data_IF_586282996246
#
_entry.id   IF_586282996246
#
_cell.length_a   1.000
_cell.length_b   1.000
_cell.length_c   1.000
_cell.angle_alpha   90.00
_cell.angle_beta   90.00
_cell.angle_gamma   90.00
#
_symmetry.space_group_name_H-M   'P 1'
#
loop_
_entity.id
_entity.type
_entity.pdbx_description
1 polymer ?
#
# COMPACT_ATOMS: atom_id res chain seq x y z
N UNK A 1 18.11 61.63 21.89
CA UNK A 1 17.66 62.04 23.50
C UNK A 1 15.92 61.25 22.65
N UNK A 2 15.88 60.55 23.99
CA UNK A 2 14.42 59.72 23.82
C UNK A 2 12.99 59.89 23.00
N UNK A 3 12.37 59.25 22.81
CA UNK A 3 10.70 58.98 23.62
C UNK A 3 11.16 56.93 23.13
N UNK A 4 10.03 56.30 23.46
CA UNK A 4 9.01 56.29 25.27
C UNK A 4 8.76 54.60 25.13
N UNK A 5 8.71 54.36 26.10
CA UNK A 5 8.29 52.89 26.32
C UNK A 5 6.96 53.07 27.13
N UNK A 6 6.08 52.28 27.02
CA UNK A 6 5.02 51.69 27.68
C UNK A 6 4.20 52.84 28.76
N UNK A 7 2.76 52.27 28.98
CA UNK A 7 2.33 50.76 29.70
C UNK A 7 1.02 50.56 29.38
N UNK A 8 0.38 49.29 30.03
CA UNK A 8 -0.96 49.10 30.81
C UNK A 8 -1.01 47.68 31.32
N UNK A 9 -0.73 46.87 32.21
CA UNK A 9 -1.92 47.08 33.51
C UNK A 9 -3.17 46.20 32.71
N UNK A 10 -3.74 44.92 33.43
CA UNK A 10 -2.81 44.12 34.74
C UNK A 10 -4.17 43.11 34.85
N UNK A 11 -4.49 42.58 35.99
CA UNK A 11 -4.75 41.36 36.45
C UNK A 11 -5.27 40.33 36.11
N UNK A 12 -5.36 39.69 36.80
CA UNK A 12 -5.23 39.30 38.22
C UNK A 12 -5.80 37.34 38.90
N UNK A 13 -4.78 37.05 39.72
CA UNK A 13 -5.10 36.02 40.88
C UNK A 13 -6.23 34.99 40.69
N UNK A 14 -5.57 33.65 41.02
CA UNK A 14 -6.11 32.02 41.50
C UNK A 14 -7.35 32.30 42.56
N UNK A 15 -7.57 31.33 43.22
CA UNK A 15 -7.43 29.99 43.36
C UNK A 15 -8.45 28.82 43.82
N UNK A 16 -8.70 28.42 43.15
CA UNK A 16 -9.95 26.63 44.03
C UNK A 16 -9.35 25.94 44.05
N UNK A 17 -9.38 24.81 45.64
CA UNK A 17 -8.87 23.56 45.90
C UNK A 17 -10.05 23.11 46.37
N UNK A 18 -10.42 21.66 46.12
CA UNK A 18 -10.99 20.58 47.09
C UNK A 18 -11.94 19.98 46.04
N UNK A 19 -11.97 18.63 46.34
CA UNK A 19 -12.03 17.61 47.28
C UNK A 19 -12.37 16.47 46.80
N UNK A 20 -12.61 15.13 46.94
CA UNK A 20 -13.03 14.32 47.86
C UNK A 20 -14.03 13.75 46.82
N UNK A 21 -14.27 12.24 46.13
CA UNK A 21 -14.77 11.19 47.46
C UNK A 21 -14.30 9.43 46.73
N UNK A 22 -14.39 8.51 46.92
CA UNK A 22 -13.97 7.39 46.64
C UNK A 22 -15.43 6.32 46.30
N UNK A 23 -14.96 5.32 45.32
CA UNK A 23 -15.54 4.01 45.26
C UNK A 23 -16.76 3.54 44.52
N UNK A 24 -16.66 2.84 43.54
CA UNK A 24 -18.09 2.29 42.70
C UNK A 24 -17.36 1.05 42.07
N UNK A 25 -17.38 -0.22 41.92
CA UNK A 25 -17.09 -1.01 41.28
C UNK A 25 -17.45 -1.21 39.33
N UNK A 26 -16.46 -2.03 39.01
CA UNK A 26 -16.56 -3.28 38.11
C UNK A 26 -17.60 -3.29 36.82
N UNK A 27 -17.15 -3.09 35.32
CA UNK A 27 -17.24 -3.89 34.45
C UNK A 27 -16.95 -3.56 32.83
N UNK A 28 -15.91 -3.99 32.78
CA UNK A 28 -15.69 -4.86 30.91
C UNK A 28 -15.57 -3.93 30.22
N UNK A 29 -14.80 -2.87 29.25
CA UNK A 29 -14.96 -2.88 28.19
C UNK A 29 -13.39 -2.81 27.77
N UNK A 30 -13.40 -3.98 26.47
CA UNK A 30 -12.16 -4.42 25.79
C UNK A 30 -11.47 -3.10 24.59
N UNK A 31 -10.03 -3.06 24.88
CA UNK A 31 -9.45 -2.02 24.84
C UNK A 31 -9.63 -2.67 22.97
N UNK A 32 -10.54 -1.51 22.30
CA UNK A 32 -10.91 -1.24 20.90
C UNK A 32 -10.31 -0.04 20.55
N UNK A 33 -8.90 0.92 21.21
CA UNK A 33 -8.25 1.94 20.72
C UNK A 33 -6.97 2.57 20.45
N UNK A 34 -6.63 0.93 19.76
CA UNK A 34 -4.60 1.29 19.41
C UNK A 34 -5.03 1.05 18.04
N UNK A 35 -5.91 0.94 17.42
CA UNK A 35 -6.16 -0.08 15.34
C UNK A 35 -6.21 1.60 14.74
N UNK A 36 -6.94 2.50 15.64
CA UNK A 36 -7.71 4.01 14.75
C UNK A 36 -6.23 4.77 14.26
N UNK A 37 -5.34 4.69 14.95
CA UNK A 37 -4.33 5.54 14.85
C UNK A 37 -2.88 5.59 13.61
N UNK A 38 -3.03 4.98 12.86
CA UNK A 38 -2.28 4.75 11.94
C UNK A 38 -2.84 5.70 10.98
N UNK A 39 -1.90 7.20 11.13
CA UNK A 39 -2.23 7.74 9.66
C UNK A 39 -2.60 7.65 8.66
N UNK A 40 -4.11 8.06 8.03
CA UNK A 40 -4.81 7.21 6.91
C UNK A 40 -3.91 8.81 5.76
N UNK A 41 -3.07 8.05 4.77
CA UNK A 41 -3.26 9.39 3.60
C UNK A 41 -3.95 9.21 2.91
N UNK A 42 -4.22 10.42 2.41
CA UNK A 42 -5.42 10.57 1.61
C UNK A 42 -5.35 10.74 0.45
N UNK A 43 -4.41 9.76 -0.25
CA UNK A 43 -4.42 8.88 -1.05
C UNK A 43 -4.66 7.59 -1.33
N UNK A 44 -5.09 6.91 -1.97
CA UNK A 44 -5.45 5.15 -1.91
C UNK A 44 -3.96 4.52 -2.05
N UNK A 45 -3.54 4.52 -1.00
CA UNK A 45 -1.88 3.63 -1.10
C UNK A 45 -2.25 2.32 -1.59
N UNK A 46 -1.09 1.27 -1.67
CA UNK A 46 -1.58 -0.46 -1.42
C UNK A 46 -1.75 -1.00 -0.41
N UNK A 47 -1.17 -0.03 0.74
CA UNK A 47 -1.57 0.01 2.02
C UNK A 47 -3.03 0.18 2.52
N UNK A 48 -3.53 0.97 2.35
CA UNK A 48 -5.26 1.44 2.25
C UNK A 48 -5.81 0.82 1.62
N UNK A 49 -5.52 0.29 0.32
CA UNK A 49 -6.42 -0.89 -0.17
C UNK A 49 -6.84 -2.06 0.47
N UNK A 50 -5.53 -2.40 0.93
CA UNK A 50 -5.75 -3.79 1.54
C UNK A 50 -5.93 -3.83 3.18
N UNK A 51 -5.78 -2.57 3.37
CA UNK A 51 -6.67 -1.88 5.24
C UNK A 51 -7.98 -1.57 5.08
N UNK A 52 -8.39 -1.11 4.40
CA UNK A 52 -10.15 -0.61 3.89
C UNK A 52 -11.27 -2.43 3.47
N UNK A 53 -10.31 -2.93 3.25
CA UNK A 53 -10.98 -4.77 3.49
C UNK A 53 -11.45 -5.34 4.71
N UNK A 54 -12.48 -5.19 5.03
CA UNK A 54 -12.68 -6.05 6.90
C UNK A 54 -12.07 -7.33 6.99
N UNK A 55 -10.72 -7.45 7.30
CA UNK A 55 -9.85 -8.62 8.23
C UNK A 55 -10.99 -9.09 9.25
N UNK A 56 -11.68 -10.34 9.26
CA UNK A 56 -11.98 -11.27 9.84
C UNK A 56 -11.13 -11.78 10.85
N UNK A 57 -10.22 -10.90 11.39
CA UNK A 57 -8.77 -12.35 11.98
C UNK A 57 -8.54 -11.36 13.44
N UNK A 58 -8.61 -12.26 14.32
CA UNK A 58 -8.29 -12.30 15.79
C UNK A 58 -6.67 -11.87 16.16
N UNK A 59 -5.74 -11.79 15.17
CA UNK A 59 -4.22 -12.16 15.52
C UNK A 59 -3.64 -11.03 15.21
N UNK A 60 -3.92 -9.51 15.00
CA UNK A 60 -3.65 -8.59 15.58
C UNK A 60 -2.70 -7.95 15.92
N UNK A 61 -2.23 -7.90 17.27
CA UNK A 61 -1.13 -7.18 18.14
C UNK A 61 0.54 -7.44 17.82
N UNK A 62 0.45 -8.85 17.73
CA UNK A 62 1.96 -9.69 18.30
C UNK A 62 2.54 -9.51 16.63
N UNK A 63 1.95 -9.35 15.36
CA UNK A 63 2.75 -9.09 13.84
C UNK A 63 2.74 -7.50 13.78
N UNK A 64 1.96 -6.80 14.28
CA UNK A 64 2.14 -5.58 14.18
C UNK A 64 3.64 -5.11 14.04
N UNK A 65 4.49 -5.32 15.19
CA UNK A 65 5.88 -4.72 15.49
C UNK A 65 6.27 -4.99 14.48
N UNK A 66 6.96 -6.34 13.71
CA UNK A 66 7.65 -7.09 12.72
C UNK A 66 7.05 -6.71 11.59
N UNK A 67 5.82 -6.22 10.87
CA UNK A 67 5.28 -5.13 9.80
C UNK A 67 5.51 -4.26 9.75
N UNK A 68 6.36 -3.60 10.66
CA UNK A 68 6.51 -2.10 10.68
C UNK A 68 7.86 -1.58 9.77
N UNK A 69 9.40 -2.77 9.88
CA UNK A 69 10.43 -2.42 8.74
C UNK A 69 9.95 -2.90 7.62
N UNK A 70 8.95 -3.70 7.14
CA UNK A 70 8.36 -4.04 5.87
C UNK A 70 7.26 -3.14 5.36
N UNK A 71 6.52 -2.60 6.31
CA UNK A 71 5.90 -1.71 6.28
C UNK A 71 6.53 -0.70 5.37
N UNK A 72 7.88 -0.14 6.24
CA UNK A 72 8.64 1.03 5.66
C UNK A 72 9.39 1.24 4.77
N UNK A 73 9.72 -0.19 3.99
CA UNK A 73 10.05 -0.64 2.66
C UNK A 73 9.52 -0.38 1.61
N UNK A 74 8.21 -1.38 2.00
CA UNK A 74 7.02 -0.69 0.85
C UNK A 74 6.39 0.59 0.59
N UNK A 75 6.37 1.15 2.00
CA UNK A 75 6.20 2.98 2.24
C UNK A 75 6.93 3.18 0.67
N UNK A 76 8.29 3.23 0.97
CA UNK A 76 9.36 3.89 0.40
C UNK A 76 9.38 3.26 -1.13
N UNK A 77 9.08 1.71 -1.56
CA UNK A 77 8.52 1.31 -2.99
C UNK A 77 7.43 2.23 -3.37
N UNK A 78 6.74 2.03 -2.72
CA UNK A 78 5.32 2.65 -3.17
C UNK A 78 5.18 4.14 -3.51
N UNK A 79 5.98 5.14 -2.41
CA UNK A 79 6.64 6.69 -2.49
C UNK A 79 7.59 6.95 -4.23
N UNK A 80 8.13 5.55 -4.20
CA UNK A 80 8.83 6.07 -5.78
C UNK A 80 7.91 5.57 -6.41
N UNK A 81 6.99 4.31 -6.65
CA UNK A 81 6.00 4.15 -7.44
C UNK A 81 5.22 5.30 -7.86
N UNK A 82 4.93 6.23 -7.04
CA UNK A 82 4.13 7.61 -7.15
C UNK A 82 4.47 8.84 -7.44
N UNK A 83 6.23 8.42 -8.09
CA UNK A 83 6.96 9.58 -8.45
C UNK A 83 7.53 10.56 -7.37
N UNK A 84 7.51 10.06 -6.40
CA UNK A 84 8.35 11.00 -5.19
C UNK A 84 9.62 11.57 -5.62
N UNK A 85 9.81 12.43 -5.93
CA UNK A 85 11.13 13.64 -5.67
C UNK A 85 11.14 13.91 -7.84
N UNK A 86 9.99 13.12 -8.05
CA UNK A 86 9.43 14.22 -9.63
C UNK A 86 8.76 15.25 -9.49
N UNK A 87 8.73 15.97 -10.40
CA UNK A 87 8.21 17.53 -10.45
C UNK A 87 6.64 17.15 -10.32
N UNK A 88 5.59 18.66 -9.84
CA UNK A 88 4.75 18.05 -9.15
C UNK A 88 3.68 17.14 -9.89
N UNK A 89 3.52 17.86 -11.33
CA UNK A 89 2.76 17.17 -12.80
C UNK A 89 3.38 15.90 -12.88
N UNK A 90 4.66 15.46 -13.15
CA UNK A 90 4.48 14.31 -12.86
C UNK A 90 4.07 13.16 -12.10
N UNK A 91 4.54 13.90 -10.72
CA UNK A 91 4.31 12.85 -9.69
C UNK A 91 3.48 12.76 -9.52
N UNK A 92 1.69 13.59 -10.04
CA UNK A 92 0.57 12.99 -9.73
C UNK A 92 0.06 12.23 -10.84
N UNK A 93 0.42 12.31 -12.17
CA UNK A 93 0.49 10.78 -13.31
C UNK A 93 0.95 9.85 -12.66
N UNK A 94 2.08 9.81 -12.44
CA UNK A 94 2.27 8.26 -11.73
C UNK A 94 1.84 8.05 -10.89
N UNK A 95 1.36 8.84 -10.10
CA UNK A 95 0.76 8.33 -8.64
C UNK A 95 -0.75 7.86 -9.20
N UNK A 96 -1.45 8.70 -10.14
CA UNK A 96 -2.66 8.30 -10.42
C UNK A 96 -2.82 7.09 -11.04
N UNK A 97 -1.46 7.13 -12.24
CA UNK A 97 -1.79 5.60 -13.25
C UNK A 97 -1.30 4.23 -12.17
N UNK A 98 -0.60 4.64 -11.12
CA UNK A 98 -0.04 3.60 -10.46
C UNK A 98 -1.34 2.90 -9.50
N UNK A 99 -2.19 4.04 -8.97
CA UNK A 99 -3.30 3.63 -8.17
C UNK A 99 -4.24 3.14 -8.94
N UNK A 100 -4.63 3.51 -10.23
CA UNK A 100 -5.00 2.39 -11.16
C UNK A 100 -5.19 1.25 -11.21
N UNK A 101 -3.50 1.00 -12.02
CA UNK A 101 -3.56 0.08 -11.80
C UNK A 101 -3.62 -0.76 -10.94
N UNK A 102 -3.07 -0.86 -9.53
CA UNK A 102 -2.98 -1.42 -8.69
C UNK A 102 -4.76 -1.75 -7.79
N UNK A 103 -5.89 -0.45 -8.28
CA UNK A 103 -7.05 -0.89 -7.78
C UNK A 103 -7.57 -2.07 -9.09
N UNK A 104 -7.36 -1.79 -10.46
CA UNK A 104 -8.31 -2.66 -11.30
C UNK A 104 -7.44 -4.23 -11.05
N UNK A 105 -6.03 -4.49 -10.53
CA UNK A 105 -5.58 -5.29 -10.16
C UNK A 105 -6.09 -6.43 -9.05
N UNK A 106 -6.43 -5.78 -7.61
CA UNK A 106 -6.96 -6.24 -6.44
C UNK A 106 -8.48 -6.11 -6.82
N UNK A 107 -9.25 -5.42 -7.79
CA UNK A 107 -10.40 -5.65 -7.71
C UNK A 107 -11.12 -6.68 -8.88
N UNK A 108 -9.76 -7.62 -9.26
CA UNK A 108 -9.95 -8.43 -10.38
C UNK A 108 -10.64 -7.66 -11.58
N UNK A 109 -10.46 -6.91 -11.94
CA UNK A 109 -10.98 -6.13 -13.08
C UNK A 109 -9.84 -6.35 -14.34
N UNK A 110 -8.84 -7.04 -14.19
CA UNK A 110 -7.89 -7.21 -15.17
C UNK A 110 -6.78 -8.18 -14.64
N UNK A 111 -6.50 -9.08 -15.48
CA UNK A 111 -5.99 -10.15 -15.38
C UNK A 111 -4.32 -9.76 -14.68
N UNK A 112 -3.98 -10.67 -13.94
CA UNK A 112 -2.78 -10.74 -13.22
C UNK A 112 -1.49 -10.08 -14.45
N UNK A 113 -1.96 -11.14 -15.39
CA UNK A 113 -0.58 -10.86 -16.93
C UNK A 113 -0.82 -9.43 -17.05
N UNK A 114 -1.87 -9.12 -17.68
CA UNK A 114 -1.93 -7.76 -18.00
C UNK A 114 -1.62 -6.78 -16.79
N UNK A 115 -1.89 -6.79 -15.44
CA UNK A 115 -1.28 -5.57 -14.67
C UNK A 115 -0.22 -5.52 -14.77
N UNK A 116 0.77 -7.27 -13.77
CA UNK A 116 2.03 -6.88 -14.69
C UNK A 116 2.87 -6.35 -15.95
N UNK A 117 2.05 -6.44 -17.14
CA UNK A 117 2.39 -5.85 -17.93
C UNK A 117 2.71 -4.34 -17.38
N UNK A 118 1.24 -3.91 -17.10
CA UNK A 118 1.24 -2.43 -17.13
C UNK A 118 2.15 -1.29 -15.93
N UNK A 119 2.20 -2.70 -15.01
CA UNK A 119 3.16 -2.23 -13.63
C UNK A 119 4.62 -2.22 -15.09
N UNK A 120 4.95 -3.03 -15.51
CA UNK A 120 5.99 -3.38 -15.96
C UNK A 120 6.66 -1.71 -16.90
N UNK A 121 5.32 -1.61 -17.76
CA UNK A 121 5.38 -0.09 -18.77
C UNK A 121 5.95 1.10 -17.57
N UNK A 122 4.83 0.77 -16.61
CA UNK A 122 4.94 2.03 -15.75
C UNK A 122 6.32 2.12 -14.98
N UNK A 123 6.81 0.98 -14.80
CA UNK A 123 8.68 1.39 -14.05
C UNK A 123 9.19 1.80 -14.67
N UNK A 124 9.15 1.46 -16.37
CA UNK A 124 10.11 1.96 -17.14
C UNK A 124 9.86 3.92 -17.56
N UNK A 125 8.95 3.40 -17.62
CA UNK A 125 8.28 5.58 -17.70
C UNK A 125 9.16 5.43 -16.47
N UNK A 126 8.98 5.76 -15.26
CA UNK A 126 8.97 6.06 -14.11
C UNK A 126 10.81 6.37 -14.09
N UNK A 127 11.46 5.40 -14.38
CA UNK A 127 12.75 5.08 -14.48
C UNK A 127 13.24 6.46 -15.35
N UNK A 128 12.64 6.39 -16.77
CA UNK A 128 13.00 7.26 -18.05
C UNK A 128 13.02 8.96 -16.96
N UNK A 129 11.46 9.01 -16.15
CA UNK A 129 11.26 10.37 -15.95
C UNK A 129 12.52 10.92 -14.60
N UNK A 130 13.10 10.11 -13.55
CA UNK A 130 14.04 10.27 -13.02
C UNK A 130 15.22 10.62 -13.99
N UNK A 131 15.41 9.65 -14.79
CA UNK A 131 16.84 10.22 -15.53
C UNK A 131 16.83 11.66 -15.85
N UNK A 132 15.27 11.94 -16.69
CA UNK A 132 15.03 13.16 -17.29
C UNK A 132 15.25 14.32 -16.39
N UNK A 133 14.62 14.08 -14.52
CA UNK A 133 14.24 14.71 -14.06
C UNK A 133 16.12 14.86 -13.62
N UNK A 134 16.75 14.02 -13.45
CA UNK A 134 18.31 14.30 -12.91
C UNK A 134 19.42 15.29 -13.77
N UNK A 135 18.56 15.25 -14.88
CA UNK A 135 19.38 16.29 -15.98
C UNK A 135 19.75 18.06 -15.43
N UNK A 136 20.97 18.07 -16.30
CA UNK A 136 21.20 19.73 -15.49
C UNK A 136 20.34 20.73 -15.90
N UNK A 137 19.97 20.45 -17.39
CA UNK A 137 18.59 21.25 -18.12
C UNK A 137 17.88 20.15 -18.71
N UNK A 138 16.49 20.02 -17.50
CA UNK A 138 15.33 18.97 -18.69
C UNK A 138 14.75 19.72 -19.36
N UNK A 139 15.03 18.90 -20.60
CA UNK A 139 13.89 19.08 -21.77
C UNK A 139 12.62 19.27 -21.38
N UNK A 140 11.45 20.40 -21.08
CA UNK A 140 10.46 20.64 -21.18
C UNK A 140 9.52 19.35 -21.83
N UNK A 141 9.79 19.30 -23.08
CA UNK A 141 8.80 18.61 -24.08
C UNK A 141 9.52 16.91 -24.12
N UNK A 142 10.35 16.44 -23.28
CA UNK A 142 10.69 14.76 -23.17
C UNK A 142 9.70 14.65 -21.96
N UNK A 143 9.88 15.60 -20.77
CA UNK A 143 8.76 15.64 -19.65
C UNK A 143 7.39 15.11 -20.18
N UNK A 144 7.12 15.92 -21.16
CA UNK A 144 5.45 15.90 -21.66
C UNK A 144 5.16 14.88 -22.32
N UNK A 145 6.37 14.22 -23.29
CA UNK A 145 6.37 12.66 -23.80
C UNK A 145 6.04 11.72 -22.53
N UNK A 146 7.00 11.75 -21.32
CA UNK A 146 6.51 10.57 -20.51
C UNK A 146 4.78 10.78 -19.70
N UNK A 147 4.28 11.83 -19.76
CA UNK A 147 3.11 12.07 -19.23
C UNK A 147 2.06 11.04 -20.26
N UNK A 148 1.99 11.77 -21.97
CA UNK A 148 1.76 11.18 -23.26
C UNK A 148 1.80 9.63 -22.66
N UNK A 149 2.65 9.06 -22.56
CA UNK A 149 2.83 7.61 -22.40
C UNK A 149 2.16 7.30 -21.12
N UNK A 150 1.92 7.83 -20.00
CA UNK A 150 1.41 7.08 -18.51
C UNK A 150 0.30 7.14 -19.06
N UNK A 151 -0.85 8.60 -20.30
CA UNK A 151 -1.82 8.52 -20.14
C UNK A 151 -2.77 7.42 -21.52
N UNK A 152 -1.69 6.99 -22.45
CA UNK A 152 -2.07 5.80 -23.17
C UNK A 152 -2.12 4.68 -22.38
N UNK A 153 -0.73 4.21 -21.37
CA UNK A 153 -0.80 3.35 -20.45
C UNK A 153 -2.24 3.30 -19.69
N UNK A 154 -2.79 4.37 -19.59
CA UNK A 154 -4.04 4.33 -18.54
C UNK A 154 -5.49 4.84 -19.32
N UNK A 155 -5.13 4.91 -21.16
CA UNK A 155 -6.30 4.30 -21.53
C UNK A 155 -6.33 3.06 -22.08
N UNK A 156 -5.42 1.92 -22.15
CA UNK A 156 -5.17 1.03 -22.55
C UNK A 156 -5.55 0.08 -21.16
N UNK A 157 -5.26 0.64 -19.81
CA UNK A 157 -6.11 0.13 -18.97
C UNK A 157 -7.31 0.14 -18.57
N UNK A 158 -8.01 1.18 -19.08
CA UNK A 158 -9.45 1.55 -19.16
C UNK A 158 -10.59 0.36 -20.16
N UNK A 159 -9.44 0.28 -21.23
CA UNK A 159 -10.12 -0.64 -22.71
C UNK A 159 -10.24 -1.88 -21.70
N UNK A 160 -8.95 -2.45 -20.97
CA UNK A 160 -8.87 -3.58 -20.80
C UNK A 160 -9.21 -4.13 -19.10
N UNK A 161 -9.84 -2.87 -18.68
CA UNK A 161 -10.82 -3.20 -17.39
C UNK A 161 -11.68 -3.50 -17.57
N UNK A 162 -12.53 -4.47 -16.79
CA UNK A 162 -14.16 -4.83 -16.39
C UNK A 162 -14.26 -4.12 -15.70
N UNK A 163 -15.44 -3.48 -15.57
CA UNK A 163 -16.32 -2.52 -15.19
C UNK A 163 -16.63 -3.56 -13.48
N UNK A 164 -16.43 -2.93 -12.20
CA UNK A 164 -16.36 -3.33 -10.84
C UNK A 164 -17.91 -4.50 -10.44
N UNK A 165 -18.94 -3.79 -11.25
CA UNK A 165 -20.35 -4.64 -11.45
C UNK A 165 -20.19 -6.01 -12.08
N UNK A 166 -19.51 -6.38 -12.99
CA UNK A 166 -19.46 -7.42 -13.92
C UNK A 166 -18.29 -8.42 -12.88
N UNK A 167 -17.86 -8.63 -11.77
CA UNK A 167 -17.26 -8.87 -11.13
C UNK A 167 -17.68 -9.74 -9.90
N UNK A 168 -18.38 -10.87 -9.52
CA UNK A 168 -19.01 -10.83 -8.51
C UNK A 168 -18.51 -11.20 -7.53
N UNK A 169 -18.72 -10.33 -6.41
CA UNK A 169 -18.56 -10.66 -4.82
C UNK A 169 -17.97 -11.95 -4.22
N UNK A 170 -19.09 -13.17 -5.02
CA UNK A 170 -18.56 -14.36 -4.89
C UNK A 170 -17.08 -15.03 -4.75
N UNK A 171 -16.67 -14.67 -6.16
CA UNK A 171 -14.96 -14.48 -6.65
C UNK A 171 -13.87 -13.78 -5.94
N UNK A 172 -14.16 -12.81 -5.87
CA UNK A 172 -13.90 -11.22 -5.14
C UNK A 172 -12.79 -11.85 -4.37
N UNK A 173 -11.22 -11.68 -3.97
CA UNK A 173 -10.18 -12.15 -3.11
C UNK A 173 -9.34 -10.65 -3.29
N UNK A 174 -10.20 -9.50 -3.11
CA UNK A 174 -8.73 -8.41 -3.03
C UNK A 174 -7.89 -8.31 -1.70
N UNK A 175 -8.15 -9.07 -0.69
CA UNK A 175 -6.90 -9.47 0.27
C UNK A 175 -5.46 -10.14 0.00
N UNK A 176 -6.32 -10.96 -0.39
CA UNK A 176 -5.17 -12.24 -1.14
C UNK A 176 -4.42 -11.20 -2.63
N UNK A 177 -5.25 -10.55 -3.41
CA UNK A 177 -4.62 -9.78 -4.74
C UNK A 177 -3.60 -9.01 -4.44
N UNK A 178 -4.05 -8.12 -3.60
CA UNK A 178 -2.98 -6.87 -2.92
C UNK A 178 -2.14 -7.59 -2.60
N UNK A 179 -2.07 -8.45 -1.27
CA UNK A 179 -0.73 -9.15 -0.96
C UNK A 179 0.28 -9.96 -1.99
N UNK A 180 -0.16 -10.58 -2.36
CA UNK A 180 -0.10 -11.12 -4.02
C UNK A 180 1.19 -9.97 -5.02
N UNK A 181 0.60 -9.25 -5.22
CA UNK A 181 1.25 -7.84 -6.18
C UNK A 181 1.80 -7.25 -5.35
N UNK A 182 2.13 -6.97 -4.07
CA UNK A 182 2.68 -7.04 -2.52
C UNK A 182 3.67 -7.32 -3.21
N UNK A 183 3.94 -8.66 -2.74
CA UNK A 183 5.07 -9.17 -3.10
C UNK A 183 6.09 -9.38 -4.35
N UNK A 184 5.35 -9.68 -5.51
CA UNK A 184 5.56 -9.26 -6.39
C UNK A 184 6.66 -8.04 -6.41
N UNK A 185 6.06 -6.71 -6.21
CA UNK A 185 6.89 -5.60 -6.32
C UNK A 185 8.03 -5.82 -4.96
N UNK A 186 7.69 -6.30 -4.02
CA UNK A 186 8.77 -6.42 -3.26
C UNK A 186 9.94 -7.31 -3.87
N UNK A 187 9.37 -8.12 -4.30
CA UNK A 187 10.60 -9.04 -5.32
C UNK A 187 11.28 -8.67 -6.31
N UNK A 188 10.75 -7.60 -6.88
CA UNK A 188 11.14 -6.61 -8.10
C UNK A 188 12.23 -5.90 -7.30
N UNK A 189 11.53 -4.71 -6.44
CA UNK A 189 12.15 -4.14 -5.56
C UNK A 189 13.51 -4.59 -5.41
N UNK A 190 13.76 -6.20 -4.71
CA UNK A 190 14.45 -6.74 -3.51
C UNK A 190 15.42 -6.83 -4.54
N UNK A 191 14.98 -6.87 -6.02
CA UNK A 191 16.24 -7.77 -7.04
C UNK A 191 17.55 -6.01 -7.14
N UNK A 192 16.09 -4.93 -6.91
CA UNK A 192 17.35 -3.41 -7.51
C UNK A 192 18.03 -3.25 -6.49
N UNK A 193 17.55 -3.05 -5.26
CA UNK A 193 18.62 -3.05 -4.25
C UNK A 193 19.26 -3.93 -3.21
N UNK A 194 19.18 -5.23 -3.59
CA UNK A 194 20.29 -6.48 -3.22
C UNK A 194 19.52 -6.53 -1.76
N UNK A 195 18.66 -6.68 -1.48
CA UNK A 195 18.07 -6.73 0.00
C UNK A 195 17.06 -7.84 -0.13
N UNK A 196 17.57 -8.98 -1.03
CA UNK A 196 17.51 -9.95 -1.02
C UNK A 196 18.28 -11.28 -1.66
N UNK A 197 18.43 -12.39 -0.89
CA UNK A 197 19.46 -13.10 -1.34
C UNK A 197 18.75 -13.58 -2.95
N UNK A 198 19.81 -14.19 -3.53
CA UNK A 198 19.32 -15.08 -4.77
C UNK A 198 18.48 -16.78 -4.43
N UNK A 199 18.57 -16.66 -3.44
CA UNK A 199 17.77 -18.23 -2.64
C UNK A 199 16.38 -17.87 -2.12
N UNK A 200 16.39 -17.05 -1.06
CA UNK A 200 15.30 -16.25 -0.87
C UNK A 200 13.76 -15.79 -1.78
N UNK A 201 14.85 -14.64 -3.06
CA UNK A 201 13.76 -14.65 -4.07
C UNK A 201 13.10 -15.72 -4.33
N UNK A 202 14.13 -17.20 -4.87
CA UNK A 202 13.78 -18.37 -5.21
C UNK A 202 12.91 -19.09 -4.44
N UNK A 203 12.33 -18.82 -3.24
CA UNK A 203 12.04 -19.11 -2.31
C UNK A 203 10.61 -19.08 -2.20
N UNK A 204 10.39 -17.20 -2.36
CA UNK A 204 9.35 -16.55 -2.08
C UNK A 204 8.14 -16.70 -2.82
N UNK A 205 9.25 -16.47 -4.72
CA UNK A 205 8.37 -16.96 -6.13
C UNK A 205 8.10 -18.08 -5.99
N UNK A 206 8.55 -19.31 -5.15
CA UNK A 206 7.57 -20.56 -5.51
C UNK A 206 6.52 -20.53 -4.59
N UNK A 207 6.81 -19.63 -3.41
CA UNK A 207 5.85 -19.73 -2.79
C UNK A 207 4.39 -18.81 -3.13
N UNK A 208 4.85 -17.96 -3.51
CA UNK A 208 3.56 -16.94 -4.48
C UNK A 208 2.79 -17.64 -5.49
N UNK A 209 4.20 -17.95 -6.78
CA UNK A 209 3.42 -18.84 -7.12
C UNK A 209 2.87 -19.95 -6.90
N UNK A 210 2.92 -20.27 -5.96
CA UNK A 210 1.71 -21.96 -5.21
C UNK A 210 0.42 -21.03 -4.67
N UNK A 211 0.35 -20.15 -4.47
CA UNK A 211 -0.56 -19.13 -3.45
C UNK A 211 -1.88 -18.93 -5.14
N UNK A 212 -0.85 -18.10 -6.57
CA UNK A 212 -1.80 -17.89 -7.65
C UNK A 212 -2.47 -18.94 -8.19
N UNK A 213 -1.64 -20.36 -7.94
CA UNK A 213 -2.14 -21.39 -8.04
C UNK A 213 -3.35 -21.92 -7.86
N UNK A 214 -3.34 -22.02 -6.32
CA UNK A 214 -4.55 -22.35 -5.48
C UNK A 214 -5.46 -21.37 -5.94
N UNK A 215 -5.27 -19.75 -6.00
CA UNK A 215 -6.42 -19.12 -6.06
C UNK A 215 -7.02 -19.43 -7.31
N UNK A 216 -6.08 -19.55 -8.49
CA UNK A 216 -6.83 -20.17 -9.82
C UNK A 216 -7.73 -21.56 -9.83
N UNK A 217 -7.24 -22.27 -9.31
CA UNK A 217 -7.97 -23.98 -8.75
C UNK A 217 -9.34 -23.34 -7.82
N UNK A 218 -9.41 -22.90 -6.93
CA UNK A 218 -10.21 -22.59 -6.17
C UNK A 218 -11.77 -21.33 -6.47
N UNK A 219 -10.61 -20.63 -7.71
CA UNK A 219 -11.44 -19.47 -8.11
C UNK A 219 -12.24 -20.59 -9.75
N UNK A 220 -12.20 -21.88 -10.21
CA UNK A 220 -11.87 -22.45 -11.32
C UNK A 220 -14.49 -22.02 -11.32
N UNK A 221 -14.58 -22.50 -10.77
CA UNK A 221 -16.20 -22.61 -10.65
C UNK A 221 -17.08 -21.49 -10.32
N UNK A 222 -16.24 -20.00 -9.83
CA UNK A 222 -16.37 -18.82 -10.49
C UNK A 222 -17.30 -18.49 -8.29
N UNK A 223 -16.82 -19.61 -7.54
CA UNK A 223 -17.45 -19.45 -6.28
C UNK A 223 -16.69 -19.88 -5.36
N UNK A 224 -15.88 -19.54 -4.44
CA UNK A 224 -14.95 -19.51 -3.54
C UNK A 224 -16.23 -20.09 -2.46
N UNK A 225 -16.14 -21.00 -1.52
CA UNK A 225 -16.63 -21.56 -0.42
C UNK A 225 -15.99 -21.17 1.00
N UNK A 226 -16.29 -20.89 1.72
CA UNK A 226 -15.64 -20.31 2.81
C UNK A 226 -14.38 -21.21 3.61
N UNK A 227 -14.54 -22.16 3.01
CA UNK A 227 -13.21 -23.02 3.40
C UNK A 227 -11.58 -23.06 2.62
N UNK A 228 -12.45 -22.48 1.23
CA UNK A 228 -11.02 -22.51 0.19
C UNK A 228 -10.75 -21.21 0.67
N UNK A 229 -11.84 -20.10 1.11
CA UNK A 229 -11.28 -18.57 1.36
C UNK A 229 -9.98 -18.94 2.85
N UNK A 230 -10.29 -19.36 4.02
CA UNK A 230 -9.85 -19.77 4.76
C UNK A 230 -8.23 -20.07 4.36
N UNK A 231 -8.57 -21.16 3.59
CA UNK A 231 -7.15 -21.95 2.88
C UNK A 231 -6.32 -21.26 1.85
N UNK A 232 -6.61 -20.16 1.81
CA UNK A 232 -5.74 -19.08 0.64
C UNK A 232 -5.56 -18.14 1.72
N UNK A 233 -6.37 -17.64 2.71
CA UNK A 233 -5.87 -16.81 3.93
C UNK A 233 -4.41 -17.39 4.86
N UNK A 234 -4.60 -18.66 5.32
CA UNK A 234 -3.77 -18.98 6.11
C UNK A 234 -2.19 -19.48 5.12
N UNK A 235 -2.27 -19.67 3.85
CA UNK A 235 -0.96 -19.73 2.64
C UNK A 235 -0.67 -18.22 2.67
N UNK A 236 -1.57 -16.96 2.17
CA UNK A 236 -1.33 -15.97 2.72
C UNK A 236 -0.13 -15.63 4.00
N UNK A 237 -0.76 -16.09 4.97
CA UNK A 237 -0.09 -15.65 6.23
C UNK A 237 1.47 -16.28 6.62
N UNK A 238 1.45 -17.65 6.23
CA UNK A 238 2.61 -18.22 5.72
C UNK A 238 3.60 -17.53 4.67
N UNK A 239 3.23 -17.12 3.82
CA UNK A 239 3.71 -16.52 2.81
C UNK A 239 4.36 -14.66 3.47
N UNK A 240 3.66 -14.24 4.09
CA UNK A 240 4.05 -13.24 4.53
C UNK A 240 5.19 -12.97 5.76
N UNK A 241 5.08 -14.55 6.96
CA UNK A 241 5.85 -15.04 7.26
C UNK A 241 7.53 -14.90 6.80
N UNK A 242 7.15 -15.62 5.73
CA UNK A 242 8.54 -16.26 5.24
C UNK A 242 9.34 -14.72 4.56
N UNK A 243 8.45 -13.81 4.04
CA UNK A 243 8.75 -12.57 3.52
C UNK A 243 9.44 -11.34 4.50
N UNK A 244 9.17 -11.63 5.78
CA UNK A 244 9.30 -11.08 7.07
C UNK A 244 11.14 -11.51 7.18
N UNK A 245 10.98 -12.82 7.42
CA UNK A 245 12.20 -13.32 7.63
C UNK A 245 13.35 -13.28 6.65
N UNK A 246 13.29 -13.38 5.29
CA UNK A 246 14.05 -12.98 4.58
C UNK A 246 14.59 -11.69 4.03
N UNK A 247 13.71 -10.56 4.83
CA UNK A 247 14.04 -9.07 4.99
C UNK A 247 15.30 -8.72 6.16
N UNK A 248 14.18 -9.46 7.47
CA UNK A 248 15.59 -9.35 8.74
C UNK A 248 17.00 -9.86 8.39
N UNK A 249 17.34 -10.56 7.60
CA UNK A 249 18.80 -11.31 7.06
C UNK A 249 19.48 -10.33 6.89
#
# INVERSE_FOLDING_TARGET
MKPRHTPLRGFGVAPVIASLALVGAILTTPATRAADQVAFTHEPTLNDLIRRIPVNSLLAEKGLAELSAIQELLLVHESKMRGEGLPPLQRAHFAANYAAILSALIEERITEEFGREQLDIHRRLLDLAYEWASMKQPDPEYGELLIEGLKETAEDLRKGAEPLSAIPDSVRTPLINGHQIWVEELLVWGCHFRNLTAGDRSRLSLMLSRLQRFERYYKKDLRLTEWERESLHRRLIELNREVIKSLER
#
